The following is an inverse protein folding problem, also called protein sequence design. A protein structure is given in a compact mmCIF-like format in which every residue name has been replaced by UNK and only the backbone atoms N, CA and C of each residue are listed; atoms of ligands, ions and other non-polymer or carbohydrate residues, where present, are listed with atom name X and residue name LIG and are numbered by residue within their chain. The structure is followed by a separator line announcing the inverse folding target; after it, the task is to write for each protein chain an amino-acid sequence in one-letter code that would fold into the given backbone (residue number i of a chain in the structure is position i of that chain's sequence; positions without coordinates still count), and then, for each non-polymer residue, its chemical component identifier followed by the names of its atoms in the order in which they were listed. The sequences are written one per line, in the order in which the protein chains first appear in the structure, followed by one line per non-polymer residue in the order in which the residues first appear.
data_IF_647198884796
#
_entry.id   IF_647198884796
#
_cell.length_a   1.000
_cell.length_b   1.000
_cell.length_c   1.000
_cell.angle_alpha   90.00
_cell.angle_beta   90.00
_cell.angle_gamma   90.00
#
_symmetry.space_group_name_H-M   'P 1'
#
loop_
_entity.id
_entity.type
_entity.pdbx_description
1 polymer ?
#
# COMPACT_ATOMS: atom_id res chain seq x y z
N UNK A 1 -1.07 21.70 15.17
CA UNK A 1 -1.57 21.40 16.34
C UNK A 1 -1.08 20.36 17.22
N UNK A 2 -0.68 20.30 18.03
CA UNK A 2 0.40 19.26 18.70
C UNK A 2 -0.60 18.75 20.09
N UNK A 3 -1.06 17.26 19.58
CA UNK A 3 -1.34 16.63 20.34
C UNK A 3 -1.20 15.70 21.32
N UNK A 4 -1.32 15.33 22.71
CA UNK A 4 -0.49 14.51 23.81
C UNK A 4 -0.11 13.18 23.05
N UNK A 5 1.10 13.01 23.73
CA UNK A 5 1.68 11.61 23.68
C UNK A 5 0.63 10.63 23.01
N UNK A 6 1.09 9.66 22.17
CA UNK A 6 -0.12 8.89 21.99
C UNK A 6 0.73 7.85 22.71
N UNK A 7 0.01 6.62 23.38
CA UNK A 7 0.47 5.24 23.67
C UNK A 7 1.44 4.67 22.16
N UNK A 8 2.98 4.49 22.72
CA UNK A 8 3.70 3.70 22.13
C UNK A 8 4.67 5.63 21.36
N UNK A 9 4.60 6.51 21.74
CA UNK A 9 5.87 7.59 21.37
C UNK A 9 5.89 8.21 22.71
N UNK A 10 6.82 8.63 23.33
CA UNK A 10 7.07 9.49 24.43
C UNK A 10 7.41 10.84 23.91
N UNK A 11 7.17 11.65 22.77
CA UNK A 11 7.04 12.74 22.37
C UNK A 11 5.57 13.22 21.89
N UNK A 12 5.19 14.72 21.71
CA UNK A 12 4.17 14.85 21.48
C UNK A 12 4.51 15.19 19.58
N UNK A 13 2.94 14.83 18.82
CA UNK A 13 3.81 14.78 17.89
C UNK A 13 2.51 15.84 17.00
N UNK A 14 3.34 16.81 15.93
CA UNK A 14 2.62 17.94 15.30
C UNK A 14 2.14 17.43 14.20
N UNK A 15 0.94 17.77 13.49
CA UNK A 15 0.12 17.74 12.34
C UNK A 15 0.25 19.02 12.06
N UNK A 16 0.44 19.19 10.52
CA UNK A 16 -0.24 20.29 9.65
C UNK A 16 -1.02 19.84 8.73
N UNK A 17 -2.55 20.28 8.66
CA UNK A 17 -3.48 20.25 7.69
C UNK A 17 -4.05 21.44 6.91
N UNK A 18 -4.59 21.30 5.89
CA UNK A 18 -5.13 22.53 5.45
C UNK A 18 -7.09 22.35 6.06
N UNK A 19 -6.89 21.13 6.38
CA UNK A 19 -8.80 20.88 6.90
C UNK A 19 -8.95 21.48 8.57
N UNK A 20 -9.88 21.75 8.67
CA UNK A 20 -10.66 22.59 9.77
C UNK A 20 -10.13 21.49 10.72
N UNK A 21 -9.53 21.94 12.13
CA UNK A 21 -9.46 20.99 13.10
C UNK A 21 -9.59 21.80 14.73
N UNK A 22 -10.72 21.26 15.33
CA UNK A 22 -10.82 21.86 16.46
C UNK A 22 -11.08 21.06 17.36
N UNK A 23 -10.63 21.40 18.84
CA UNK A 23 -10.78 20.24 19.82
C UNK A 23 -11.11 20.84 20.75
N UNK A 24 -12.43 22.06 21.12
CA UNK A 24 -13.15 23.08 22.24
C UNK A 24 -13.69 21.78 22.45
N UNK A 25 -14.75 20.94 22.08
CA UNK A 25 -15.41 20.24 22.41
C UNK A 25 -15.32 18.78 21.90
N UNK A 26 -15.89 17.74 22.59
CA UNK A 26 -16.14 16.64 22.45
C UNK A 26 -16.18 15.65 21.31
N UNK A 27 -16.92 16.35 20.53
CA UNK A 27 -16.81 15.84 19.03
C UNK A 27 -15.91 15.85 18.23
N UNK A 28 -15.47 17.81 18.12
CA UNK A 28 -14.33 18.07 17.30
C UNK A 28 -12.96 16.48 17.43
N UNK A 29 -12.60 16.97 19.22
CA UNK A 29 -11.71 16.41 18.96
C UNK A 29 -11.77 14.34 18.32
N UNK A 30 -13.07 14.41 18.56
CA UNK A 30 -13.33 12.90 17.63
C UNK A 30 -12.85 13.32 16.08
N UNK A 31 -13.65 14.19 15.67
CA UNK A 31 -13.33 14.48 14.16
C UNK A 31 -11.68 14.35 13.98
N UNK A 32 -11.09 15.46 14.84
CA UNK A 32 -9.38 15.68 14.57
C UNK A 32 -8.77 14.26 15.03
N UNK A 33 -9.28 13.06 16.02
CA UNK A 33 -8.96 11.65 15.92
C UNK A 33 -8.78 11.14 15.14
N UNK A 34 -9.81 11.26 14.01
CA UNK A 34 -10.29 10.70 12.70
C UNK A 34 -9.38 10.70 11.98
N UNK A 35 -9.44 12.19 11.84
CA UNK A 35 -8.60 12.39 10.52
C UNK A 35 -6.56 12.28 10.34
N UNK A 36 -6.24 12.42 11.94
CA UNK A 36 -4.93 11.45 12.06
C UNK A 36 -5.14 9.82 12.06
N UNK A 37 -5.87 9.39 12.73
CA UNK A 37 -6.18 8.03 12.40
C UNK A 37 -5.85 7.65 10.53
N UNK A 38 -6.66 8.60 10.22
CA UNK A 38 -6.75 8.48 8.45
C UNK A 38 -5.31 9.22 8.02
N UNK A 39 -4.53 9.91 8.24
CA UNK A 39 -3.19 10.28 8.10
C UNK A 39 -2.28 9.19 8.85
N UNK A 40 -2.49 7.90 9.90
CA UNK A 40 -1.34 7.31 9.69
C UNK A 40 -1.64 6.21 8.85
N UNK A 41 -2.67 6.09 7.62
CA UNK A 41 -2.60 5.15 6.69
C UNK A 41 -1.32 5.19 6.12
N UNK A 42 -0.82 6.74 6.18
CA UNK A 42 0.43 6.88 5.31
C UNK A 42 1.49 5.92 4.73
N UNK A 43 1.25 5.19 6.29
CA UNK A 43 2.66 4.36 6.61
C UNK A 43 2.38 3.03 5.58
N UNK A 44 0.94 2.90 5.03
CA UNK A 44 0.44 2.16 3.92
C UNK A 44 1.37 2.33 2.91
N UNK A 45 1.79 3.40 2.34
CA UNK A 45 2.39 3.73 1.27
C UNK A 45 3.86 3.20 1.14
N UNK A 46 5.24 3.40 2.49
CA UNK A 46 6.53 2.73 2.75
C UNK A 46 6.13 0.89 2.71
N UNK A 47 4.89 0.60 3.45
CA UNK A 47 4.28 -1.05 3.66
C UNK A 47 4.40 -1.56 2.30
N UNK A 48 3.80 -1.07 1.58
CA UNK A 48 3.36 -1.54 -0.20
C UNK A 48 4.94 -1.20 -1.34
N UNK A 49 5.83 -0.04 -1.00
CA UNK A 49 6.67 0.26 -1.69
C UNK A 49 7.76 -1.10 -1.30
N UNK A 50 8.09 -2.05 -0.07
CA UNK A 50 8.28 -2.53 0.36
C UNK A 50 8.40 -3.67 -0.09
N UNK A 51 6.80 -4.08 -0.65
CA UNK A 51 6.41 -5.39 -1.13
C UNK A 51 6.65 -5.21 -2.53
N UNK A 52 6.31 -4.08 -3.32
CA UNK A 52 6.71 -3.59 -4.92
C UNK A 52 8.35 -4.32 -5.11
N UNK A 53 9.01 -3.94 -4.74
CA UNK A 53 10.57 -4.66 -4.69
C UNK A 53 10.62 -5.99 -5.01
N UNK A 54 9.79 -7.06 -4.61
CA UNK A 54 9.23 -8.27 -4.62
C UNK A 54 8.88 -8.82 -6.28
N UNK A 55 8.13 -7.51 -6.72
CA UNK A 55 7.81 -7.78 -8.16
C UNK A 55 9.31 -7.39 -9.27
N UNK A 56 9.67 -6.69 -8.82
CA UNK A 56 10.61 -5.96 -9.95
C UNK A 56 11.75 -6.98 -10.06
N UNK A 57 12.34 -7.11 -11.55
CA UNK A 57 13.37 -7.77 -11.70
C UNK A 57 14.39 -7.39 -11.49
N UNK A 58 15.37 -8.42 -11.38
CA UNK A 58 17.16 -7.98 -10.91
C UNK A 58 17.69 -7.93 -12.58
N UNK A 59 18.58 -6.20 -12.39
CA UNK A 59 18.84 -6.20 -13.37
C UNK A 59 20.40 -5.25 -13.05
N UNK A 60 21.45 -5.26 -13.86
CA UNK A 60 22.62 -4.59 -13.56
C UNK A 60 22.75 -3.52 -14.66
N UNK A 61 21.86 -3.28 -15.25
CA UNK A 61 22.42 -2.19 -16.22
C UNK A 61 22.10 -0.98 -15.26
N UNK A 62 23.15 0.03 -15.47
CA UNK A 62 23.41 1.45 -15.25
C UNK A 62 22.56 2.35 -15.71
N UNK A 63 22.12 1.99 -17.24
CA UNK A 63 21.06 3.10 -17.44
C UNK A 63 19.81 3.15 -16.85
N UNK A 64 19.52 4.99 -16.66
CA UNK A 64 18.38 5.29 -15.66
C UNK A 64 16.74 4.86 -16.70
N UNK A 65 16.41 4.49 -18.01
CA UNK A 65 15.43 4.29 -18.73
C UNK A 65 15.27 2.97 -18.27
N UNK A 66 16.46 1.94 -18.25
CA UNK A 66 15.97 0.36 -17.96
C UNK A 66 15.61 0.29 -16.41
N UNK A 67 16.14 0.61 -15.40
CA UNK A 67 15.63 0.68 -14.10
C UNK A 67 14.02 1.90 -13.77
N UNK A 68 14.20 2.52 -15.04
CA UNK A 68 12.67 3.13 -14.53
C UNK A 68 11.77 2.00 -14.96
N UNK A 69 11.89 1.76 -16.38
CA UNK A 69 11.39 0.65 -16.88
C UNK A 69 11.06 -0.66 -15.87
N UNK A 70 11.98 -1.01 -15.41
CA UNK A 70 12.04 -2.20 -14.58
C UNK A 70 11.16 -1.97 -13.28
N UNK A 71 11.04 -0.87 -12.11
CA UNK A 71 10.39 -0.28 -11.41
C UNK A 71 8.84 0.05 -11.85
N UNK A 72 8.62 0.51 -12.71
CA UNK A 72 7.17 0.81 -13.43
C UNK A 72 6.77 -0.74 -13.95
N UNK A 73 7.42 -1.96 -14.43
CA UNK A 73 6.67 -3.00 -14.75
C UNK A 73 6.66 -3.38 -13.45
N UNK A 74 7.27 -3.47 -12.25
CA UNK A 74 6.69 -4.31 -10.76
C UNK A 74 5.78 -3.21 -10.32
N UNK A 75 5.75 -1.84 -10.50
CA UNK A 75 4.72 -1.42 -9.92
C UNK A 75 3.51 -1.79 -10.50
N UNK A 76 3.38 -1.83 -11.50
CA UNK A 76 2.07 -2.57 -12.68
C UNK A 76 1.84 -3.85 -12.08
N UNK A 77 3.05 -4.74 -12.02
CA UNK A 77 2.39 -6.04 -11.48
C UNK A 77 1.88 -6.28 -10.17
N UNK A 78 2.09 -5.57 -9.26
CA UNK A 78 1.56 -5.80 -7.93
C UNK A 78 0.57 -4.74 -7.62
N UNK A 79 0.03 -3.81 -8.95
CA UNK A 79 -1.13 -3.75 -8.87
C UNK A 79 -1.96 -4.62 -9.60
N UNK A 80 -1.80 -5.67 -10.45
CA UNK A 80 -2.48 -6.09 -11.13
C UNK A 80 -2.79 -7.04 -10.02
N UNK A 81 -1.83 -8.01 -9.12
CA UNK A 81 -1.93 -8.49 -8.50
C UNK A 81 -2.91 -8.18 -7.10
N UNK A 82 -2.93 -6.92 -6.64
CA UNK A 82 -4.21 -6.13 -6.22
C UNK A 82 -5.25 -6.24 -6.39
N UNK A 83 -5.45 -6.29 -7.85
CA UNK A 83 -6.59 -6.17 -8.55
C UNK A 83 -7.61 -7.61 -8.40
N UNK A 84 -6.18 -8.90 -8.70
CA UNK A 84 -6.58 -9.90 -8.99
C UNK A 84 -7.62 -10.71 -7.33
N UNK A 85 -6.18 -10.13 -6.68
CA UNK A 85 -7.19 -10.44 -5.30
C UNK A 85 -7.95 -10.00 -4.52
N UNK A 86 -8.60 -9.02 -4.98
CA UNK A 86 -9.89 -8.26 -4.87
C UNK A 86 -11.01 -8.78 -5.88
N UNK A 87 -10.51 -9.50 -6.84
CA UNK A 87 -11.31 -9.93 -7.84
C UNK A 87 -11.86 -11.16 -7.28
N UNK A 88 -11.01 -11.92 -6.86
CA UNK A 88 -11.11 -13.05 -6.17
C UNK A 88 -11.55 -13.40 -5.03
N UNK A 89 -11.67 -12.23 -4.00
CA UNK A 89 -11.99 -11.64 -2.77
C UNK A 89 -13.34 -11.45 -2.87
N UNK A 90 -13.85 -10.59 -4.01
CA UNK A 90 -15.35 -10.15 -4.04
C UNK A 90 -16.16 -11.43 -5.23
N UNK A 91 -15.75 -12.30 -5.47
CA UNK A 91 -16.14 -13.39 -6.63
C UNK A 91 -16.31 -14.61 -5.34
N UNK A 92 -15.52 -15.08 -4.47
CA UNK A 92 -15.18 -16.56 -4.09
C UNK A 92 -15.51 -16.58 -2.14
N UNK A 93 -15.35 -15.22 -2.16
CA UNK A 93 -15.58 -15.26 -0.33
C UNK A 93 -16.82 -14.39 -0.05
N UNK A 94 -17.55 -14.42 1.35
CA UNK A 94 -18.69 -13.57 1.36
C UNK A 94 -18.06 -12.05 2.22
N UNK A 95 -16.77 -12.44 2.68
CA UNK A 95 -16.40 -11.47 3.75
C UNK A 95 -14.96 -10.61 2.92
N UNK A 96 -14.42 -9.41 2.50
CA UNK A 96 -13.67 -8.31 1.80
C UNK A 96 -12.74 -8.59 3.48
N UNK A 97 -11.63 -8.30 2.97
CA UNK A 97 -10.64 -8.58 4.20
C UNK A 97 -9.17 -7.33 3.60
N UNK A 98 -8.52 -6.51 3.76
CA UNK A 98 -7.84 -5.35 3.76
C UNK A 98 -6.71 -6.78 3.53
N UNK A 99 -5.96 -7.53 4.19
CA UNK A 99 -4.92 -8.55 3.67
C UNK A 99 -5.20 -9.51 2.80
N UNK A 100 -4.36 -9.67 1.30
CA UNK A 100 -4.19 -10.09 0.16
C UNK A 100 -4.85 -11.95 0.56
N UNK A 101 -5.81 -12.13 0.13
CA UNK A 101 -5.76 -13.89 0.32
C UNK A 101 -4.77 -14.59 -0.80
N UNK A 102 -4.76 -14.31 -1.84
CA UNK A 102 -3.31 -14.42 -2.74
C UNK A 102 -2.64 -13.72 -3.13
N UNK A 103 -1.24 -14.84 -2.38
CA UNK A 103 0.27 -14.46 -2.54
C UNK A 103 0.59 -13.96 -3.52
N UNK A 104 1.34 -12.80 -3.03
CA UNK A 104 1.99 -12.40 -4.19
C UNK A 104 2.96 -13.35 -5.27
N UNK A 105 3.61 -14.24 -4.98
CA UNK A 105 4.05 -15.50 -5.30
C UNK A 105 3.45 -16.61 -6.08
N UNK A 106 2.32 -16.76 -5.87
CA UNK A 106 1.20 -17.45 -6.87
C UNK A 106 0.66 -16.39 -7.66
N UNK A 107 0.48 -15.07 -7.53
CA UNK A 107 0.08 -14.40 -9.20
C UNK A 107 1.47 -14.89 -9.68
N UNK A 108 2.52 -14.05 -9.38
CA UNK A 108 3.85 -14.36 -10.25
C UNK A 108 4.04 -15.23 -10.98
N UNK A 109 3.51 -16.82 -10.21
CA UNK A 109 4.31 -18.21 -10.71
C UNK A 109 3.07 -18.39 -12.37
N UNK A 110 1.66 -17.77 -11.80
CA UNK A 110 0.59 -17.75 -12.37
C UNK A 110 1.05 -16.85 -14.06
N UNK A 111 1.33 -15.97 -13.91
CA UNK A 111 1.94 -14.72 -14.66
C UNK A 111 2.96 -15.50 -15.36
N UNK A 112 4.06 -16.23 -14.68
CA UNK A 112 4.91 -17.20 -15.58
C UNK A 112 4.77 -18.25 -16.75
N UNK A 113 4.09 -18.36 -15.87
CA UNK A 113 3.36 -19.96 -16.85
C UNK A 113 2.79 -19.33 -18.25
N UNK A 114 1.57 -17.99 -17.62
CA UNK A 114 0.93 -17.41 -19.02
C UNK A 114 1.96 -17.00 -20.06
N UNK A 115 2.96 -16.33 -19.74
CA UNK A 115 3.61 -15.90 -20.23
C UNK A 115 4.85 -16.87 -21.24
N UNK A 116 5.01 -18.10 -20.56
CA UNK A 116 6.07 -19.34 -20.93
C UNK A 116 4.73 -19.68 -22.63
N UNK A 117 3.44 -20.02 -22.19
CA UNK A 117 2.75 -20.52 -22.74
C UNK A 117 2.10 -19.83 -24.05
N UNK A 118 2.53 -18.75 -24.13
CA UNK A 118 1.97 -17.53 -25.17
C UNK A 118 2.91 -17.27 -25.95
N UNK A 119 4.41 -17.46 -25.51
CA UNK A 119 6.00 -16.86 -25.90
C UNK A 119 6.29 -18.30 -26.61
N UNK A 120 5.95 -19.46 -26.08
CA UNK A 120 6.89 -20.54 -26.35
C UNK A 120 5.91 -21.30 -27.49
#
# INVERSE_FOLDING_TARGET
MLLPPREGYDSKQAFITNLEVDDEIGLDRRITEQKITQYTARGGIETSYKKIKDFAAWTTSKAFEVRLFHFGMAVLLYNMWLLVDFLVQATVYDEFRPKPRLTAKRFLDFVDQRLRTLLG
#
